data_IF_726415604931
#
_entry.id   IF_726415604931
#
_cell.length_a   1.000
_cell.length_b   1.000
_cell.length_c   1.000
_cell.angle_alpha   90.00
_cell.angle_beta   90.00
_cell.angle_gamma   90.00
#
_symmetry.space_group_name_H-M   'P 1'
#
loop_
_entity.id
_entity.type
_entity.pdbx_description
1 polymer ?
#
# COMPACT_ATOMS: atom_id res chain seq x y z
N UNK A 1 7.96 -16.28 0.09
CA UNK A 1 8.25 -15.85 -1.49
C UNK A 1 7.02 -15.35 -2.08
N UNK A 2 5.72 -16.08 -1.75
CA UNK A 2 4.57 -15.85 -1.95
C UNK A 2 3.52 -14.64 -1.28
N UNK A 3 4.26 -14.44 -0.31
CA UNK A 3 3.76 -12.95 0.66
C UNK A 3 4.65 -11.98 -0.09
N UNK A 4 5.95 -11.83 -1.25
CA UNK A 4 6.25 -10.93 -1.19
C UNK A 4 5.51 -9.99 -2.13
N UNK A 5 5.10 -11.34 -3.05
CA UNK A 5 5.12 -11.08 -5.07
C UNK A 5 3.03 -10.31 -3.90
N UNK A 6 2.28 -10.87 -3.72
CA UNK A 6 1.28 -10.58 -2.77
C UNK A 6 1.17 -8.99 -2.46
N UNK A 7 2.33 -8.58 -1.66
CA UNK A 7 2.84 -7.42 -1.45
C UNK A 7 2.69 -6.37 -2.82
N UNK A 8 3.37 -6.90 -3.76
CA UNK A 8 3.74 -6.05 -4.76
C UNK A 8 2.64 -5.98 -5.83
N UNK A 9 1.46 -6.72 -5.64
CA UNK A 9 0.19 -6.91 -6.24
C UNK A 9 -0.46 -5.59 -5.75
N UNK A 10 -0.45 -5.13 -4.27
CA UNK A 10 -1.32 -4.11 -4.09
C UNK A 10 -0.67 -2.39 -4.10
N UNK A 11 0.56 -3.17 -3.88
CA UNK A 11 1.71 -2.06 -4.56
C UNK A 11 0.87 -1.39 -6.11
N UNK A 12 0.78 -2.56 -7.40
CA UNK A 12 0.67 -2.04 -8.73
C UNK A 12 -0.73 -1.96 -8.57
N UNK A 13 -1.45 -2.39 -8.06
CA UNK A 13 -3.23 -2.19 -8.19
C UNK A 13 -3.49 -0.44 -7.66
N UNK A 14 -3.08 -0.05 -6.75
CA UNK A 14 -3.17 1.35 -6.13
C UNK A 14 -2.35 2.34 -6.76
N UNK A 15 -0.80 2.24 -7.06
CA UNK A 15 -0.54 3.07 -8.73
C UNK A 15 -1.51 2.94 -9.75
N UNK A 16 -1.63 2.04 -10.08
CA UNK A 16 -2.36 1.58 -11.56
C UNK A 16 -3.78 2.94 -11.22
N UNK A 17 -4.69 3.29 -10.24
CA UNK A 17 -5.52 3.74 -9.68
C UNK A 17 -4.77 5.16 -9.93
N UNK A 18 -3.83 5.35 -9.17
CA UNK A 18 -3.43 6.85 -9.00
C UNK A 18 -2.90 7.54 -10.50
N UNK A 19 -2.43 6.62 -11.19
CA UNK A 19 -1.94 7.53 -12.51
C UNK A 19 -3.41 6.91 -13.83
N UNK A 20 -4.24 6.65 -13.11
CA UNK A 20 -5.65 6.42 -14.09
C UNK A 20 -5.99 7.69 -14.23
N UNK A 21 -6.45 8.44 -16.44
CA UNK A 21 -6.98 9.28 -16.57
C UNK A 21 -8.47 9.37 -15.31
N UNK A 22 -8.58 10.35 -14.81
CA UNK A 22 -9.48 11.16 -13.25
C UNK A 22 -11.00 10.82 -14.61
N UNK A 23 -11.16 11.14 -15.92
CA UNK A 23 -11.85 11.41 -16.51
C UNK A 23 -13.01 10.04 -16.95
N UNK A 24 -11.86 9.14 -17.03
CA UNK A 24 -12.33 7.09 -17.27
C UNK A 24 -12.75 6.13 -15.91
N UNK A 25 -12.25 7.04 -14.50
CA UNK A 25 -12.79 6.25 -13.03
C UNK A 25 -13.86 5.91 -12.93
N UNK A 26 -14.44 5.19 -12.57
CA UNK A 26 -15.21 4.62 -11.87
C UNK A 26 -15.56 4.72 -10.40
N UNK A 27 -17.26 5.09 -9.68
CA UNK A 27 -17.27 5.46 -8.72
C UNK A 27 -16.68 5.06 -7.64
N UNK A 28 -15.98 3.65 -7.85
CA UNK A 28 -15.26 2.38 -7.02
C UNK A 28 -13.84 3.40 -6.96
N UNK A 29 -13.12 3.21 -8.04
CA UNK A 29 -12.15 3.98 -8.51
C UNK A 29 -11.91 5.32 -7.82
N UNK A 30 -12.67 6.14 -7.63
CA UNK A 30 -12.27 7.28 -7.52
C UNK A 30 -12.74 7.49 -5.70
N UNK A 31 -13.33 6.60 -5.20
CA UNK A 31 -13.50 6.70 -3.65
C UNK A 31 -11.88 6.05 -3.38
N UNK A 32 -11.78 5.20 -3.81
CA UNK A 32 -10.44 4.51 -3.58
C UNK A 32 -8.96 5.69 -3.59
N UNK A 33 -9.31 6.42 -5.17
CA UNK A 33 -8.23 6.96 -5.62
C UNK A 33 -8.40 8.33 -4.49
N UNK A 34 -9.17 9.00 -3.94
CA UNK A 34 -9.48 10.24 -2.62
C UNK A 34 -8.69 9.43 -1.44
N UNK A 35 -9.18 8.21 -1.05
CA UNK A 35 -8.28 7.51 0.17
C UNK A 35 -7.10 7.67 -0.08
N UNK A 36 -6.33 7.22 -1.34
CA UNK A 36 -4.83 7.64 -1.42
C UNK A 36 -3.95 8.51 -1.30
N UNK A 37 -5.12 9.63 -2.10
CA UNK A 37 -4.27 10.95 -1.90
C UNK A 37 -4.68 11.37 -0.44
N UNK A 38 -5.50 10.95 0.29
CA UNK A 38 -5.54 11.90 1.65
C UNK A 38 -4.71 11.03 2.90
N UNK A 39 -3.96 9.88 2.16
CA UNK A 39 -3.04 8.66 3.48
C UNK A 39 -1.63 9.39 2.90
N UNK A 40 -1.67 10.44 1.50
CA UNK A 40 -0.16 10.76 1.43
C UNK A 40 0.58 11.67 2.80
N UNK A 41 1.98 12.14 2.60
CA UNK A 41 2.16 12.43 3.91
C UNK A 41 3.55 13.23 3.46
N UNK A 42 4.29 14.05 3.88
CA UNK A 42 5.90 14.73 3.37
C UNK A 42 7.01 13.47 3.02
N UNK A 43 6.51 12.72 3.89
CA UNK A 43 7.59 11.81 4.10
C UNK A 43 7.49 10.54 3.07
N UNK A 44 5.96 10.17 2.28
CA UNK A 44 5.84 9.27 1.21
C UNK A 44 5.75 10.00 -0.03
N UNK A 45 5.86 11.57 -0.38
CA UNK A 45 6.10 12.11 -1.40
C UNK A 45 7.68 11.39 -2.30
N UNK A 46 6.65 11.14 -3.33
CA UNK A 46 7.47 10.07 -4.55
C UNK A 46 7.84 8.57 -4.20
N UNK A 47 7.46 8.58 -2.81
CA UNK A 47 8.15 7.22 -2.96
C UNK A 47 6.68 6.15 -3.12
N UNK A 48 6.76 4.49 -3.49
CA UNK A 48 6.00 4.02 -3.38
C UNK A 48 5.77 3.43 -2.13
N UNK A 49 4.11 3.49 -1.48
CA UNK A 49 3.85 2.75 -0.17
C UNK A 49 2.47 2.16 -0.12
N UNK A 50 1.84 0.87 0.28
CA UNK A 50 0.63 0.57 0.62
C UNK A 50 0.46 0.72 2.06
N UNK A 51 -0.76 0.84 2.74
CA UNK A 51 -1.55 0.45 3.91
C UNK A 51 -1.93 -0.80 4.19
N UNK A 52 -2.38 -1.13 5.10
CA UNK A 52 -2.92 -2.32 5.61
C UNK A 52 -4.28 -2.70 4.64
N UNK A 53 -5.12 -1.41 4.69
CA UNK A 53 -6.24 -1.33 4.04
C UNK A 53 -6.06 -2.02 2.06
N UNK A 54 -5.20 -1.34 1.75
CA UNK A 54 -4.75 -1.70 0.49
C UNK A 54 -4.07 -2.81 0.23
N UNK A 55 -3.63 -3.70 0.93
CA UNK A 55 -3.74 -5.79 0.73
C UNK A 55 -5.10 -6.22 1.16
N UNK A 56 -5.78 -5.53 1.69
CA UNK A 56 -7.52 -6.20 2.12
C UNK A 56 -8.28 -6.15 0.74
N UNK A 57 -7.76 -4.74 0.44
CA UNK A 57 -8.85 -4.59 -1.04
C UNK A 57 -7.98 -5.44 -2.32
N UNK A 58 -6.58 -4.97 -2.22
CA UNK A 58 -6.87 -5.91 -3.29
C UNK A 58 -5.65 -7.33 -3.62
N UNK A 59 -6.04 -8.10 -2.21
CA UNK A 59 -5.55 -9.16 -2.00
C UNK A 59 -6.22 -9.87 -1.11
N UNK A 60 -6.17 -11.64 -1.48
CA UNK A 60 -6.94 -12.37 -0.78
C UNK A 60 -6.24 -12.74 0.80
N UNK A 61 -5.09 -11.49 0.90
CA UNK A 61 -4.19 -12.13 2.40
C UNK A 61 -4.92 -11.58 3.89
N UNK A 62 -5.14 -12.44 4.60
CA UNK A 62 -5.24 -11.89 5.95
C UNK A 62 -4.31 -11.06 6.63
N UNK A 63 -4.31 -10.10 7.17
CA UNK A 63 -3.45 -9.27 7.80
C UNK A 63 -3.36 -9.58 9.04
N UNK A 64 -2.87 -10.58 9.42
CA UNK A 64 -2.78 -11.30 10.71
C UNK A 64 -1.33 -11.37 11.39
N UNK A 65 -1.27 -12.26 12.70
CA UNK A 65 0.53 -12.33 13.11
C UNK A 65 1.55 -12.69 12.31
N UNK A 66 1.00 -13.60 11.46
CA UNK A 66 2.11 -14.20 10.33
C UNK A 66 2.14 -12.90 9.26
N UNK A 67 1.22 -12.10 8.86
CA UNK A 67 1.64 -11.08 8.08
C UNK A 67 2.40 -9.99 8.42
N UNK A 68 2.58 -9.60 9.86
CA UNK A 68 3.65 -8.57 10.36
C UNK A 68 4.87 -9.51 11.06
N UNK A 69 5.01 -10.65 11.17
CA UNK A 69 6.72 -11.18 10.74
C UNK A 69 7.31 -11.27 9.41
N UNK A 70 6.31 -11.46 8.74
CA UNK A 70 7.01 -11.05 7.11
C UNK A 70 7.55 -9.89 6.78
N UNK A 71 6.03 -9.00 7.10
CA UNK A 71 7.04 -7.16 7.32
C UNK A 71 8.20 -6.93 7.97
N UNK A 72 7.75 -7.43 8.98
CA UNK A 72 9.34 -7.56 9.56
C UNK A 72 10.59 -8.20 9.30
N UNK A 73 10.58 -9.42 8.46
CA UNK A 73 11.85 -9.72 7.85
C UNK A 73 11.74 -8.86 6.48
N UNK A 74 11.11 -8.34 5.80
CA UNK A 74 10.97 -7.81 4.62
C UNK A 74 11.86 -5.89 5.13
N UNK A 75 11.42 -5.51 6.19
CA UNK A 75 11.94 -4.47 6.57
C UNK A 75 13.70 -4.65 7.46
N UNK A 76 13.91 -5.78 8.09
CA UNK A 76 14.87 -6.18 7.96
C UNK A 76 16.35 -6.36 7.01
N UNK A 77 15.58 -7.14 6.13
CA UNK A 77 15.79 -6.74 4.60
C UNK A 77 16.01 -6.02 4.20
N UNK A 78 15.69 -4.89 4.33
CA UNK A 78 15.41 -3.45 3.83
C UNK A 78 14.94 -3.51 2.55
N UNK A 79 13.89 -3.70 2.12
CA UNK A 79 12.85 -4.25 1.15
C UNK A 79 11.97 -3.26 1.10
N UNK A 80 11.26 -2.62 2.53
CA UNK A 80 10.57 -2.00 2.78
C UNK A 80 10.95 -1.12 4.26
N UNK A 81 10.61 0.00 4.37
CA UNK A 81 9.97 1.04 5.43
C UNK A 81 8.75 1.03 5.83
N UNK A 82 8.53 2.00 7.54
CA UNK A 82 7.56 2.39 7.94
C UNK A 82 7.41 3.42 8.06
N UNK A 83 6.55 4.36 7.45
CA UNK A 83 6.35 5.70 7.88
C UNK A 83 4.63 5.77 8.57
N UNK A 84 5.06 6.38 10.13
CA UNK A 84 3.84 6.44 10.54
C UNK A 84 3.67 7.70 11.09
N UNK A 85 2.03 7.72 11.00
CA UNK A 85 1.51 9.03 11.16
C UNK A 85 -0.13 9.55 11.12
N UNK A 86 -0.91 10.60 11.79
CA UNK A 86 -2.04 9.88 11.79
C UNK A 86 -3.03 8.93 12.47
N UNK A 87 -2.20 7.80 13.21
CA UNK A 87 -2.79 6.35 13.52
C UNK A 87 -2.96 6.12 12.46
N UNK A 88 -2.00 6.05 11.17
CA UNK A 88 -1.90 4.93 10.08
C UNK A 88 -0.11 5.06 9.60
N UNK A 89 0.07 3.58 9.38
CA UNK A 89 1.44 3.16 9.15
C UNK A 89 1.29 2.48 7.64
N UNK A 90 2.61 3.48 7.14
CA UNK A 90 2.24 3.58 5.70
C UNK A 90 3.98 2.26 5.29
N UNK A 91 3.39 1.20 4.22
CA UNK A 91 4.68 0.21 4.45
C UNK A 91 5.35 0.77 3.26
N UNK A 92 6.36 1.57 3.02
CA UNK A 92 6.80 2.31 2.21
C UNK A 92 8.57 1.00 1.50
N UNK A 93 8.22 0.96 0.00
CA UNK A 93 8.81 0.61 -0.71
C UNK A 93 10.21 1.00 -0.81
N UNK A 94 11.74 0.02 -0.74
CA UNK A 94 13.28 0.43 -0.69
C UNK A 94 13.66 -0.26 -1.71
#
# INVERSE_FOLDING_TARGET
VETHLVYLEAVVSKYKILHQPKKSMSSVARNLYHRFIDEETKETKGHYFVVEADIKEFTALKVDKRFHVILNILRHCRRLSEVRGKGLTRYVIT
#
